data_IF_706122536193
#
_entry.id   IF_706122536193
#
_cell.length_a   1.000
_cell.length_b   1.000
_cell.length_c   1.000
_cell.angle_alpha   90.00
_cell.angle_beta   90.00
_cell.angle_gamma   90.00
#
_symmetry.space_group_name_H-M   'P 1'
#
loop_
_entity.id
_entity.type
_entity.pdbx_description
1 polymer ?
#
# COMPACT_ATOMS: atom_id res chain seq x y z
N UNK A 1 61.73 -19.80 -50.30
CA UNK A 1 61.29 -18.95 -48.25
C UNK A 1 59.20 -19.21 -48.46
N UNK A 2 58.56 -19.14 -49.48
CA UNK A 2 56.97 -19.35 -49.09
C UNK A 2 56.95 -20.31 -48.77
N UNK A 3 57.58 -21.58 -48.94
CA UNK A 3 57.16 -23.18 -48.16
C UNK A 3 57.62 -23.15 -46.73
N UNK A 4 58.53 -22.71 -46.65
CA UNK A 4 59.00 -22.77 -45.43
C UNK A 4 58.04 -21.53 -44.30
N UNK A 5 57.70 -20.71 -44.76
CA UNK A 5 57.02 -19.53 -44.14
C UNK A 5 55.77 -20.36 -43.41
N UNK A 6 54.78 -20.93 -44.75
CA UNK A 6 53.67 -21.22 -44.65
C UNK A 6 53.36 -23.01 -43.93
N UNK A 7 54.58 -23.51 -43.79
CA UNK A 7 55.27 -24.76 -42.60
C UNK A 7 54.98 -24.36 -41.33
N UNK A 8 55.73 -23.00 -40.81
CA UNK A 8 55.94 -22.27 -40.05
C UNK A 8 54.04 -21.66 -39.01
N UNK A 9 53.69 -21.38 -40.13
CA UNK A 9 52.17 -20.43 -39.66
C UNK A 9 51.62 -21.79 -39.65
N UNK A 10 52.00 -22.95 -40.36
CA UNK A 10 50.69 -24.48 -39.58
C UNK A 10 50.90 -24.51 -37.88
N UNK A 11 52.76 -24.67 -37.97
CA UNK A 11 53.15 -24.87 -36.47
C UNK A 11 52.45 -23.56 -35.36
N UNK A 12 52.36 -22.05 -35.85
CA UNK A 12 51.40 -21.25 -35.21
C UNK A 12 50.02 -21.80 -34.57
N UNK A 13 49.57 -22.19 -35.98
CA UNK A 13 48.20 -22.68 -36.04
C UNK A 13 47.57 -23.29 -34.72
N UNK A 14 48.58 -24.42 -34.90
CA UNK A 14 48.39 -25.19 -33.68
C UNK A 14 48.76 -24.98 -32.61
N UNK A 15 49.55 -24.40 -32.32
CA UNK A 15 49.48 -23.61 -30.96
C UNK A 15 48.58 -22.70 -30.40
N UNK A 16 48.20 -22.19 -31.29
CA UNK A 16 47.23 -21.01 -31.36
C UNK A 16 45.70 -21.88 -30.87
N UNK A 17 45.44 -23.06 -31.61
CA UNK A 17 44.05 -24.22 -31.02
C UNK A 17 44.30 -24.62 -30.13
N UNK A 18 45.91 -24.91 -29.46
CA UNK A 18 45.84 -26.02 -28.24
C UNK A 18 45.47 -24.73 -26.98
N UNK A 19 46.27 -23.56 -27.17
CA UNK A 19 45.85 -22.40 -25.81
C UNK A 19 44.28 -22.48 -26.21
N UNK A 20 44.00 -22.27 -27.11
CA UNK A 20 42.14 -21.84 -26.97
C UNK A 20 41.75 -23.46 -26.65
N UNK A 21 42.57 -24.48 -27.05
CA UNK A 21 41.75 -25.49 -26.15
C UNK A 21 41.83 -25.56 -24.53
N UNK A 22 42.80 -25.01 -24.49
CA UNK A 22 43.16 -25.66 -22.83
C UNK A 22 42.40 -24.28 -22.01
N UNK A 23 42.01 -22.88 -22.80
CA UNK A 23 41.36 -21.45 -22.23
C UNK A 23 40.12 -22.19 -22.26
N UNK A 24 39.42 -22.94 -22.96
CA UNK A 24 38.18 -23.28 -23.11
C UNK A 24 37.66 -24.39 -22.37
N UNK A 25 38.60 -25.40 -22.15
CA UNK A 25 38.66 -26.30 -21.13
C UNK A 25 38.40 -25.61 -19.42
N UNK A 26 39.24 -24.40 -19.38
CA UNK A 26 39.14 -23.64 -17.99
C UNK A 26 38.32 -23.53 -17.50
N UNK A 27 37.89 -22.62 -18.31
CA UNK A 27 36.53 -21.77 -18.56
C UNK A 27 35.10 -22.45 -18.44
N UNK A 28 35.14 -23.68 -19.48
CA UNK A 28 33.72 -24.11 -19.38
C UNK A 28 33.47 -25.86 -18.60
N UNK A 29 34.85 -26.40 -18.39
CA UNK A 29 35.27 -27.69 -17.75
C UNK A 29 34.54 -29.09 -19.21
N UNK A 30 33.97 -28.45 -20.05
CA UNK A 30 33.46 -29.56 -21.01
C UNK A 30 34.87 -30.58 -21.93
N UNK A 31 34.45 -31.56 -21.43
CA UNK A 31 35.48 -32.62 -22.04
C UNK A 31 35.59 -32.84 -23.54
N UNK A 32 33.97 -32.78 -23.84
CA UNK A 32 33.90 -32.67 -25.01
C UNK A 32 34.41 -32.01 -26.43
N UNK A 33 33.96 -30.35 -25.79
CA UNK A 33 34.58 -29.13 -26.41
C UNK A 33 36.55 -29.50 -26.41
N UNK A 34 37.28 -30.27 -25.40
CA UNK A 34 38.08 -30.42 -25.36
C UNK A 34 38.17 -31.26 -26.06
N UNK A 35 38.05 -32.52 -26.20
CA UNK A 35 38.44 -33.80 -27.53
C UNK A 35 38.41 -32.88 -28.96
N UNK A 36 37.10 -32.12 -29.21
CA UNK A 36 36.80 -31.70 -30.40
C UNK A 36 37.85 -30.25 -30.92
N UNK A 37 38.10 -29.76 -30.06
CA UNK A 37 39.31 -29.01 -30.42
C UNK A 37 40.70 -29.81 -30.68
N UNK A 38 40.93 -30.43 -30.52
CA UNK A 38 42.24 -31.40 -29.91
C UNK A 38 42.30 -32.41 -31.65
N UNK A 39 41.39 -32.66 -31.83
CA UNK A 39 40.63 -33.27 -32.93
C UNK A 39 40.96 -32.46 -34.37
N UNK A 40 40.57 -30.99 -34.35
CA UNK A 40 40.58 -30.03 -35.17
C UNK A 40 42.07 -29.11 -35.38
N UNK A 41 42.69 -29.37 -34.07
CA UNK A 41 44.52 -29.11 -34.22
C UNK A 41 44.79 -30.45 -35.06
N UNK A 42 44.51 -31.70 -34.53
CA UNK A 42 45.46 -32.83 -35.51
C UNK A 42 44.89 -32.32 -37.24
N UNK A 43 43.99 -31.83 -37.31
CA UNK A 43 43.84 -32.02 -38.73
C UNK A 43 44.26 -30.69 -39.37
N UNK A 44 44.70 -29.69 -38.46
CA UNK A 44 45.28 -28.40 -39.16
C UNK A 44 47.18 -29.11 -39.13
N UNK A 45 47.56 -29.66 -38.10
CA UNK A 45 48.91 -30.32 -38.31
C UNK A 45 49.25 -30.42 -39.75
N UNK A 46 50.36 -29.92 -40.12
CA UNK A 46 51.13 -29.82 -41.72
C UNK A 46 51.07 -31.48 -41.87
N UNK A 47 51.76 -32.49 -41.31
CA UNK A 47 51.77 -33.87 -41.82
C UNK A 47 50.49 -34.94 -41.82
N UNK A 48 49.67 -34.31 -40.75
CA UNK A 48 48.18 -34.88 -40.91
C UNK A 48 47.26 -34.37 -41.44
N UNK A 49 47.46 -33.33 -42.12
CA UNK A 49 46.85 -32.46 -43.13
C UNK A 49 47.37 -32.81 -44.80
N UNK A 50 48.48 -33.19 -44.62
CA UNK A 50 48.77 -34.23 -46.38
C UNK A 50 48.44 -35.46 -46.66
N UNK A 51 48.34 -36.35 -45.47
CA UNK A 51 47.69 -37.38 -45.02
C UNK A 51 46.09 -37.46 -45.44
N UNK A 52 45.09 -36.80 -44.78
CA UNK A 52 44.34 -36.40 -45.05
C UNK A 52 43.52 -35.98 -46.83
N UNK A 53 44.82 -35.53 -47.10
CA UNK A 53 45.18 -34.53 -48.43
C UNK A 53 44.75 -35.60 -49.67
N UNK A 54 45.54 -36.66 -49.35
CA UNK A 54 46.36 -37.90 -50.17
C UNK A 54 45.17 -38.90 -49.99
N UNK A 55 44.06 -39.24 -49.11
CA UNK A 55 42.87 -40.03 -48.79
C UNK A 55 41.89 -40.18 -49.10
N UNK A 56 41.34 -38.30 -48.60
CA UNK A 56 40.03 -38.18 -49.13
C UNK A 56 39.77 -37.04 -50.75
N UNK A 57 41.30 -36.55 -51.23
CA UNK A 57 40.67 -35.58 -52.55
C UNK A 57 40.06 -34.20 -51.91
N UNK A 58 40.09 -33.99 -50.83
CA UNK A 58 39.47 -32.40 -50.68
C UNK A 58 40.63 -31.53 -50.31
N UNK A 59 40.59 -30.65 -50.73
CA UNK A 59 41.58 -29.58 -51.06
C UNK A 59 41.63 -28.56 -49.96
N UNK A 60 42.02 -28.67 -49.15
CA UNK A 60 42.17 -27.80 -47.77
C UNK A 60 42.71 -26.83 -47.33
N UNK A 61 43.26 -26.27 -49.18
CA UNK A 61 43.94 -24.91 -48.68
C UNK A 61 43.34 -23.75 -49.01
N UNK A 62 43.97 -22.45 -48.50
CA UNK A 62 43.14 -21.19 -48.65
C UNK A 62 42.06 -21.00 -48.56
N UNK A 63 41.28 -20.42 -48.53
CA UNK A 63 39.65 -20.02 -48.23
C UNK A 63 38.87 -21.26 -47.61
N UNK A 64 39.14 -22.49 -48.41
CA UNK A 64 37.91 -23.99 -47.58
C UNK A 64 38.76 -23.75 -46.26
N UNK A 65 39.83 -23.76 -46.11
CA UNK A 65 40.06 -23.76 -44.36
C UNK A 65 39.77 -22.80 -43.77
N UNK A 66 39.81 -21.43 -43.69
CA UNK A 66 38.50 -20.44 -43.41
C UNK A 66 37.42 -20.48 -42.92
N UNK A 67 36.97 -21.13 -43.89
CA UNK A 67 35.15 -21.32 -43.44
C UNK A 67 35.16 -22.44 -42.58
N UNK A 68 35.61 -23.44 -42.65
CA UNK A 68 36.30 -24.48 -41.84
C UNK A 68 36.64 -24.58 -40.50
N UNK A 69 37.35 -23.43 -40.43
CA UNK A 69 37.29 -22.77 -39.08
C UNK A 69 36.14 -21.92 -38.20
N UNK A 70 35.62 -21.05 -38.90
CA UNK A 70 34.80 -19.97 -38.90
C UNK A 70 33.14 -21.03 -38.64
N UNK A 71 33.00 -22.36 -39.11
CA UNK A 71 32.12 -23.07 -38.85
C UNK A 71 32.53 -24.22 -37.88
N UNK A 72 33.53 -24.27 -37.07
CA UNK A 72 33.87 -24.66 -35.83
C UNK A 72 33.98 -23.78 -34.62
N UNK A 73 34.56 -23.01 -34.81
CA UNK A 73 34.37 -21.70 -33.72
C UNK A 73 32.76 -21.57 -33.47
N UNK A 74 31.87 -21.22 -34.40
CA UNK A 74 30.28 -21.18 -34.30
C UNK A 74 29.74 -22.33 -33.45
N UNK A 75 30.07 -23.63 -34.17
CA UNK A 75 29.52 -24.88 -33.51
C UNK A 75 29.87 -24.70 -32.10
N UNK A 76 31.34 -24.76 -31.93
CA UNK A 76 31.99 -24.26 -30.46
C UNK A 76 31.22 -23.40 -29.85
N UNK A 77 31.14 -22.47 -29.69
CA UNK A 77 30.15 -21.11 -29.09
C UNK A 77 28.85 -21.17 -29.20
N UNK A 78 27.65 -22.36 -29.99
CA UNK A 78 26.94 -22.89 -29.38
C UNK A 78 26.75 -23.76 -28.65
N UNK A 79 27.56 -24.41 -28.36
CA UNK A 79 27.63 -25.52 -27.39
C UNK A 79 27.89 -25.38 -26.08
N UNK A 80 28.82 -24.31 -25.93
CA UNK A 80 29.40 -23.45 -24.76
C UNK A 80 28.19 -22.43 -24.40
N UNK A 81 27.68 -21.96 -25.38
CA UNK A 81 26.14 -20.91 -24.56
C UNK A 81 25.49 -21.96 -24.03
N UNK A 82 25.17 -23.10 -24.42
CA UNK A 82 23.93 -24.02 -24.53
C UNK A 82 24.12 -24.93 -23.35
N UNK A 83 25.16 -24.47 -22.70
CA UNK A 83 25.29 -26.35 -21.19
C UNK A 83 25.94 -24.91 -19.98
N UNK A 84 26.34 -23.85 -20.83
CA UNK A 84 26.39 -22.48 -19.46
C UNK A 84 25.20 -22.16 -19.24
N UNK A 85 24.36 -21.64 -20.36
CA UNK A 85 22.81 -21.29 -19.43
C UNK A 85 22.06 -21.95 -18.46
N UNK A 86 21.85 -23.27 -18.85
CA UNK A 86 21.27 -23.84 -17.91
C UNK A 86 21.77 -24.25 -16.63
N UNK A 87 23.54 -24.52 -16.66
CA UNK A 87 23.73 -24.58 -15.21
C UNK A 87 23.56 -23.29 -14.81
N UNK A 88 23.74 -21.79 -15.29
CA UNK A 88 23.81 -20.41 -14.58
C UNK A 88 21.74 -20.22 -14.12
N UNK A 89 21.12 -20.72 -14.76
CA UNK A 89 19.50 -20.83 -14.48
C UNK A 89 19.21 -21.47 -13.58
N UNK A 90 19.93 -22.75 -13.34
CA UNK A 90 19.70 -23.57 -12.19
C UNK A 90 20.36 -23.12 -10.95
N UNK A 91 21.69 -22.64 -10.95
CA UNK A 91 21.72 -21.88 -10.09
C UNK A 91 21.34 -21.10 -9.02
N UNK A 92 20.78 -20.14 -9.95
CA UNK A 92 20.32 -18.85 -9.85
C UNK A 92 18.53 -19.39 -9.13
N UNK A 93 17.99 -20.49 -9.56
CA UNK A 93 16.58 -20.71 -9.06
C UNK A 93 17.10 -21.48 -7.40
N UNK A 94 18.59 -22.19 -7.30
CA UNK A 94 18.22 -22.74 -6.24
C UNK A 94 18.90 -21.30 -5.26
N UNK A 95 19.78 -20.55 -5.51
CA UNK A 95 20.24 -19.42 -4.68
C UNK A 95 18.81 -18.71 -4.10
N UNK A 96 17.52 -18.64 -5.13
CA UNK A 96 16.45 -18.22 -4.80
C UNK A 96 15.49 -18.90 -3.76
N UNK A 97 15.36 -20.46 -4.27
CA UNK A 97 15.09 -21.11 -3.29
C UNK A 97 15.38 -21.22 -2.28
N UNK A 98 17.17 -21.13 -1.55
CA UNK A 98 17.55 -21.49 -0.88
C UNK A 98 17.06 -19.95 0.12
N UNK A 99 17.39 -18.86 -0.61
CA UNK A 99 16.61 -17.17 0.31
C UNK A 99 15.59 -17.52 0.44
N UNK A 100 14.55 -17.93 -0.13
CA UNK A 100 13.03 -18.40 -0.15
C UNK A 100 12.75 -19.03 1.21
N UNK A 101 13.36 -20.42 1.18
CA UNK A 101 13.34 -21.32 2.45
C UNK A 101 14.05 -20.79 3.55
N UNK A 102 15.23 -19.72 3.13
CA UNK A 102 15.85 -19.40 4.58
C UNK A 102 15.05 -17.82 5.64
N UNK A 103 14.10 -17.58 4.70
CA UNK A 103 12.96 -16.34 4.82
C UNK A 103 11.94 -17.07 5.68
N UNK A 104 11.79 -18.41 5.17
CA UNK A 104 10.37 -18.97 5.72
C UNK A 104 10.43 -19.69 7.17
N UNK A 105 11.69 -20.20 7.10
CA UNK A 105 12.48 -20.77 8.07
C UNK A 105 12.84 -19.69 9.24
N UNK A 106 12.87 -18.04 9.03
CA UNK A 106 13.35 -17.12 9.74
C UNK A 106 12.29 -17.04 10.81
N UNK A 107 10.46 -16.73 9.55
CA UNK A 107 9.36 -16.23 9.79
C UNK A 107 8.77 -17.36 10.50
N UNK A 108 9.09 -18.39 10.31
CA UNK A 108 8.52 -19.50 11.51
C UNK A 108 9.12 -19.71 12.58
N UNK A 109 10.63 -19.28 12.60
CA UNK A 109 11.02 -19.40 14.22
C UNK A 109 10.43 -17.76 15.09
N UNK A 110 10.51 -16.90 14.24
CA UNK A 110 9.97 -15.10 14.84
C UNK A 110 8.32 -16.60 15.44
N UNK A 111 7.70 -16.35 14.95
CA UNK A 111 6.32 -16.84 14.62
C UNK A 111 5.77 -17.63 16.09
N UNK A 112 6.89 -18.79 15.96
CA UNK A 112 6.87 -19.60 17.62
C UNK A 112 7.34 -19.11 18.53
N UNK A 113 8.14 -18.25 18.30
CA UNK A 113 8.50 -17.51 19.85
C UNK A 113 7.71 -16.52 19.99
N UNK A 114 6.64 -15.76 19.00
CA UNK A 114 5.53 -14.97 19.36
C UNK A 114 4.53 -15.90 19.84
N UNK A 115 4.30 -17.14 19.71
CA UNK A 115 3.41 -18.73 20.50
C UNK A 115 3.55 -18.57 21.51
N UNK A 116 5.17 -18.30 21.86
CA UNK A 116 5.55 -19.21 22.92
C UNK A 116 5.21 -17.76 24.25
N UNK A 117 5.71 -16.57 23.61
CA UNK A 117 5.43 -15.14 24.43
C UNK A 117 3.77 -14.75 24.78
N UNK A 118 2.86 -15.62 23.55
CA UNK A 118 1.88 -14.91 23.54
C UNK A 118 0.52 -15.15 24.62
N UNK A 119 0.73 -15.55 25.71
CA UNK A 119 -0.09 -15.73 26.81
C UNK A 119 0.23 -14.66 27.84
N UNK A 120 1.57 -14.76 27.62
CA UNK A 120 1.84 -13.31 28.94
C UNK A 120 1.74 -11.73 28.73
N UNK A 121 1.76 -11.91 26.61
CA UNK A 121 1.58 -10.69 26.20
C UNK A 121 -0.11 -10.40 25.87
N UNK A 122 -0.96 -11.13 26.16
CA UNK A 122 -2.71 -11.23 25.79
C UNK A 122 -3.20 -10.83 27.60
N UNK A 123 -2.03 -11.73 28.50
CA UNK A 123 -2.09 -10.77 29.99
C UNK A 123 -1.78 -9.91 30.09
N UNK A 124 -1.12 -9.27 29.46
CA UNK A 124 -0.61 -7.73 30.00
C UNK A 124 -1.45 -7.15 29.23
N UNK A 125 -2.02 -6.78 28.33
CA UNK A 125 -2.87 -6.26 26.94
C UNK A 125 -4.25 -6.15 28.15
N UNK A 126 -4.42 -7.32 28.31
CA UNK A 126 -5.47 -7.46 29.45
C UNK A 126 -5.88 -6.69 30.35
N UNK A 127 -4.70 -6.50 31.11
CA UNK A 127 -4.38 -6.24 33.03
C UNK A 127 -4.49 -4.62 32.53
N UNK A 128 -3.99 -3.85 31.20
CA UNK A 128 -3.69 -2.73 31.40
C UNK A 128 -4.96 -2.11 30.53
N UNK A 129 -6.28 -3.26 29.70
CA UNK A 129 -6.90 -2.66 29.44
C UNK A 129 -7.85 -2.48 30.78
N UNK A 130 -8.11 -3.67 31.86
CA UNK A 130 -9.24 -3.74 32.64
C UNK A 130 -8.32 -2.44 34.00
N UNK A 131 -7.31 -1.82 33.66
CA UNK A 131 -6.48 -0.71 34.72
C UNK A 131 -6.89 0.41 33.97
N UNK A 132 -7.87 0.55 32.76
CA UNK A 132 -8.16 1.69 32.03
C UNK A 132 -6.58 2.22 31.14
N UNK A 133 -5.71 2.04 30.82
CA UNK A 133 -4.92 2.27 30.56
C UNK A 133 -5.11 1.67 28.68
N UNK A 134 -6.13 2.16 28.27
CA UNK A 134 -6.70 2.12 26.99
C UNK A 134 -5.66 2.47 26.03
N UNK A 135 -5.24 3.37 25.61
CA UNK A 135 -3.68 3.76 25.02
C UNK A 135 -2.45 2.78 25.14
N UNK A 136 -2.30 2.87 26.08
CA UNK A 136 -0.93 2.10 26.27
C UNK A 136 -1.16 0.48 25.39
N UNK A 137 -2.21 -0.25 26.28
CA UNK A 137 -2.84 -1.34 25.59
C UNK A 137 -2.93 -1.64 23.92
N UNK A 138 -3.27 -0.69 23.33
CA UNK A 138 -3.39 -0.50 21.79
C UNK A 138 -1.94 -0.24 21.18
N UNK A 139 -1.15 0.60 22.58
CA UNK A 139 0.30 0.66 21.81
C UNK A 139 1.25 -1.04 21.72
N UNK A 140 0.54 -1.37 22.71
CA UNK A 140 1.23 -3.01 22.38
C UNK A 140 0.70 -3.48 21.96
N UNK A 141 -0.35 -3.73 21.53
CA UNK A 141 -1.31 -4.65 20.30
C UNK A 141 -0.40 -4.14 18.94
N UNK A 142 0.08 -3.03 18.61
CA UNK A 142 0.12 -2.66 17.43
C UNK A 142 1.68 -2.79 17.31
N UNK A 143 2.44 -2.95 18.22
CA UNK A 143 3.67 -3.34 18.12
C UNK A 143 4.07 -5.13 18.00
N UNK A 144 2.92 -5.67 18.32
CA UNK A 144 3.49 -7.25 18.04
C UNK A 144 2.45 -7.38 16.60
N UNK A 145 1.46 -6.77 16.23
CA UNK A 145 0.51 -7.07 15.37
C UNK A 145 1.65 -6.32 13.89
N UNK A 146 2.26 -5.60 13.73
CA UNK A 146 3.11 -5.26 13.15
C UNK A 146 3.92 -6.59 12.55
N UNK A 147 4.16 -7.42 13.41
CA UNK A 147 5.17 -8.85 13.45
C UNK A 147 4.71 -9.75 12.85
N UNK A 148 3.82 -9.96 13.79
CA UNK A 148 2.61 -10.85 13.58
C UNK A 148 0.94 -11.19 13.68
N UNK A 149 0.41 -10.80 12.89
CA UNK A 149 -1.00 -10.82 12.26
C UNK A 149 -1.39 -11.60 13.75
N UNK A 150 -2.67 -11.78 14.73
CA UNK A 150 -2.74 -12.56 15.37
C UNK A 150 -4.60 -12.52 15.96
N UNK A 151 -5.25 -13.51 15.57
CA UNK A 151 -7.01 -13.04 15.93
C UNK A 151 -7.12 -12.59 17.67
N UNK A 152 -6.46 -13.38 18.07
CA UNK A 152 -6.86 -12.81 19.83
C UNK A 152 -6.38 -11.46 20.23
N UNK A 153 -4.91 -10.88 19.54
CA UNK A 153 -4.88 -9.80 19.26
C UNK A 153 -5.89 -8.85 18.45
N UNK A 154 -6.39 -9.32 17.42
CA UNK A 154 -7.78 -8.24 16.98
C UNK A 154 -8.75 -8.37 17.65
N UNK A 155 -9.16 -9.34 18.60
CA UNK A 155 -10.47 -9.68 19.80
C UNK A 155 -10.16 -8.52 20.55
N UNK A 156 -8.47 -8.37 21.13
CA UNK A 156 -8.79 -7.46 22.36
C UNK A 156 -8.69 -5.73 22.03
N UNK A 157 -8.15 -5.63 20.77
CA UNK A 157 -8.04 -4.55 19.99
C UNK A 157 -9.38 -4.38 20.06
N UNK A 158 -10.44 -4.89 19.10
CA UNK A 158 -11.93 -4.45 18.99
C UNK A 158 -12.87 -4.11 20.82
N UNK A 159 -12.18 -5.10 21.56
CA UNK A 159 -12.44 -4.79 22.90
C UNK A 159 -12.50 -3.48 23.44
N UNK A 160 -11.13 -3.53 23.46
CA UNK A 160 -10.46 -1.63 23.61
C UNK A 160 -11.31 -0.56 23.02
N UNK A 161 -11.58 -0.85 22.15
CA UNK A 161 -12.09 0.32 21.00
C UNK A 161 -13.45 0.69 21.67
N UNK A 162 -14.33 -0.67 22.19
CA UNK A 162 -15.88 -0.52 22.39
C UNK A 162 -15.59 -0.03 23.62
N UNK A 163 -14.72 -0.72 24.81
CA UNK A 163 -14.67 0.25 25.78
C UNK A 163 -14.15 1.68 25.98
N UNK A 164 -13.73 2.04 25.15
CA UNK A 164 -13.11 3.38 24.70
C UNK A 164 -14.43 4.19 24.59
N UNK A 165 -14.64 3.85 23.37
CA UNK A 165 -16.14 4.30 22.58
C UNK A 165 -17.34 4.57 23.57
N UNK A 166 -17.71 3.00 24.82
CA UNK A 166 -18.34 3.41 26.02
C UNK A 166 -17.94 4.71 27.30
N UNK A 167 -16.69 4.42 27.06
CA UNK A 167 -16.48 5.51 27.84
C UNK A 167 -16.54 6.94 27.62
N UNK A 168 -16.65 6.92 26.48
CA UNK A 168 -17.46 8.74 25.91
C UNK A 168 -19.00 9.00 26.10
N UNK A 169 -19.68 7.61 26.44
CA UNK A 169 -20.85 7.31 26.72
C UNK A 169 -21.18 7.86 28.72
N UNK A 170 -20.20 7.97 29.74
CA UNK A 170 -20.24 7.88 30.86
C UNK A 170 -21.34 8.60 31.43
N UNK A 171 -21.23 10.06 30.60
CA UNK A 171 -22.70 10.68 31.70
C UNK A 171 -23.62 10.64 29.80
N UNK A 172 -24.24 9.79 29.46
CA UNK A 172 -25.09 9.72 28.41
C UNK A 172 -25.87 10.99 28.08
N UNK A 173 -26.70 11.53 28.88
CA UNK A 173 -27.23 12.68 29.15
C UNK A 173 -26.67 13.92 28.72
N UNK A 174 -25.41 14.16 28.99
CA UNK A 174 -24.42 15.73 29.18
C UNK A 174 -24.22 15.30 27.10
N UNK A 175 -24.17 14.06 27.05
CA UNK A 175 -24.14 14.11 25.26
C UNK A 175 -24.67 14.46 24.55
N UNK A 176 -24.59 15.76 23.28
CA UNK A 176 -25.47 15.69 22.23
C UNK A 176 -26.06 14.83 21.58
N UNK A 177 -27.38 14.81 21.24
CA UNK A 177 -28.03 13.95 20.53
C UNK A 177 -27.57 13.42 19.12
N UNK A 178 -26.96 13.89 18.28
CA UNK A 178 -26.66 13.79 17.42
C UNK A 178 -25.17 13.22 17.24
N UNK A 179 -24.47 13.42 18.52
CA UNK A 179 -23.45 12.67 18.94
C UNK A 179 -23.31 11.46 19.51
N UNK A 180 -24.52 11.44 20.39
CA UNK A 180 -24.99 10.22 21.00
C UNK A 180 -24.82 8.53 20.42
N UNK A 181 -25.69 9.42 19.41
CA UNK A 181 -26.26 8.23 18.18
C UNK A 181 -25.30 8.10 17.26
N UNK A 182 -24.14 8.72 16.86
CA UNK A 182 -22.69 8.61 16.17
C UNK A 182 -22.03 7.15 16.87
N UNK A 183 -21.72 7.62 18.27
CA UNK A 183 -21.60 6.75 19.52
C UNK A 183 -21.92 5.54 19.34
N UNK A 184 -23.41 5.37 19.21
CA UNK A 184 -23.89 4.22 19.51
C UNK A 184 -23.82 3.06 18.18
N UNK A 185 -24.15 4.62 16.71
CA UNK A 185 -23.84 3.64 15.63
C UNK A 185 -22.24 2.61 15.74
N UNK A 186 -21.11 3.58 15.96
CA UNK A 186 -20.04 2.88 15.90
C UNK A 186 -20.03 1.57 16.98
N UNK A 187 -20.91 1.86 18.00
CA UNK A 187 -20.90 0.38 18.64
C UNK A 187 -21.49 -0.99 18.11
N UNK A 188 -22.52 -0.35 17.62
CA UNK A 188 -23.37 -0.95 16.65
C UNK A 188 -22.35 -1.86 15.65
N UNK A 189 -21.91 -1.27 15.11
CA UNK A 189 -20.72 -1.82 13.86
C UNK A 189 -19.51 -2.36 14.21
N UNK A 190 -18.75 -2.30 15.48
CA UNK A 190 -17.82 -2.74 16.40
C UNK A 190 -18.46 -3.95 17.03
N UNK A 191 -19.41 -3.85 17.59
CA UNK A 191 -20.30 -5.43 18.53
C UNK A 191 -21.80 -5.30 17.37
N UNK A 192 -21.58 -6.28 16.02
CA UNK A 192 -23.23 -6.69 15.53
C UNK A 192 -23.96 -7.35 16.43
N UNK A 193 -23.21 -8.40 17.66
CA UNK A 193 -24.23 -9.55 18.21
C UNK A 193 -24.96 -8.60 19.35
N UNK A 194 -24.73 -7.60 19.65
CA UNK A 194 -24.86 -6.69 20.54
C UNK A 194 -26.75 -6.04 20.57
N UNK A 195 -27.75 -6.14 20.90
CA UNK A 195 -29.01 -6.01 20.39
C UNK A 195 -28.97 -4.66 21.14
N UNK A 196 -28.22 -4.83 22.42
CA UNK A 196 -28.67 -3.29 23.35
C UNK A 196 -28.13 -2.33 21.95
N UNK A 197 -27.26 -1.76 21.46
CA UNK A 197 -26.95 -0.60 20.62
C UNK A 197 -27.60 -0.47 19.44
N UNK A 198 -27.89 -1.91 18.69
CA UNK A 198 -28.79 -1.73 17.63
C UNK A 198 -30.15 -1.17 17.88
N UNK A 199 -30.77 -1.42 19.29
CA UNK A 199 -31.81 -0.78 19.93
C UNK A 199 -31.70 0.53 20.23
N UNK A 200 -30.47 0.92 20.94
CA UNK A 200 -30.04 2.15 21.00
C UNK A 200 -30.59 3.27 19.93
N UNK A 201 -29.80 2.43 19.00
CA UNK A 201 -29.52 3.74 17.63
C UNK A 201 -30.89 3.43 17.13
N UNK A 202 -31.96 2.44 17.31
CA UNK A 202 -32.96 2.83 16.67
C UNK A 202 -34.09 3.97 17.28
N UNK A 203 -33.63 4.23 18.71
CA UNK A 203 -34.57 4.78 19.70
C UNK A 203 -33.64 6.31 19.17
N UNK A 204 -32.61 6.68 19.38
CA UNK A 204 -32.51 7.92 19.38
C UNK A 204 -32.47 8.50 17.84
N UNK A 205 -32.74 7.21 16.72
CA UNK A 205 -32.57 7.73 15.48
C UNK A 205 -33.98 8.34 15.16
N UNK A 206 -35.03 7.51 15.99
CA UNK A 206 -36.12 8.03 16.20
C UNK A 206 -36.52 9.23 16.37
N UNK A 207 -35.69 9.86 17.93
CA UNK A 207 -35.98 10.59 18.70
C UNK A 207 -35.35 11.95 17.62
N UNK A 208 -34.40 11.42 16.79
CA UNK A 208 -33.80 12.60 15.84
C UNK A 208 -34.78 13.03 15.23
N UNK A 209 -35.69 12.38 14.68
CA UNK A 209 -36.38 12.12 13.27
C UNK A 209 -37.71 12.92 14.36
N UNK A 210 -38.23 12.75 15.20
CA UNK A 210 -39.17 13.02 15.45
C UNK A 210 -38.73 14.90 16.27
N UNK A 211 -38.01 15.03 16.58
CA UNK A 211 -37.32 16.13 16.80
C UNK A 211 -37.31 17.36 15.92
N UNK A 212 -36.57 16.81 14.67
CA UNK A 212 -36.29 17.40 12.99
C UNK A 212 -37.92 17.84 12.53
N UNK A 213 -39.03 16.90 12.59
CA UNK A 213 -40.30 16.71 12.20
C UNK A 213 -41.23 17.66 13.26
N UNK A 214 -40.89 17.68 14.45
CA UNK A 214 -41.54 18.88 15.32
C UNK A 214 -41.16 20.10 14.93
N UNK A 215 -39.60 20.35 14.90
CA UNK A 215 -39.22 21.91 14.21
C UNK A 215 -39.37 21.82 13.25
N UNK A 216 -39.79 21.38 11.97
CA UNK A 216 -40.13 21.38 10.78
C UNK A 216 -41.81 21.86 10.73
N UNK A 217 -42.33 21.26 11.60
CA UNK A 217 -43.80 21.33 11.37
C UNK A 217 -44.00 22.97 12.36
N UNK A 218 -43.34 23.39 13.46
CA UNK A 218 -43.59 25.08 13.96
C UNK A 218 -43.00 25.74 12.93
N UNK A 219 -41.98 25.10 12.51
CA UNK A 219 -41.43 26.12 11.10
C UNK A 219 -42.52 26.38 10.08
N UNK A 220 -43.45 25.52 10.02
CA UNK A 220 -43.95 25.48 8.83
C UNK A 220 -45.36 26.11 9.61
N UNK A 221 -46.16 25.87 10.79
CA UNK A 221 -46.62 26.96 11.10
C UNK A 221 -46.20 28.62 11.11
N UNK A 222 -45.21 28.99 11.63
CA UNK A 222 -44.94 29.86 11.99
C UNK A 222 -44.63 30.93 10.99
N UNK A 223 -44.23 29.92 9.36
CA UNK A 223 -44.03 30.81 7.93
C UNK A 223 -45.65 30.68 7.39
N UNK A 224 -46.23 30.05 7.57
CA UNK A 224 -48.07 29.97 7.48
C UNK A 224 -48.49 31.46 7.87
N UNK A 225 -48.32 31.90 9.22
CA UNK A 225 -48.92 33.05 10.34
C UNK A 225 -47.33 34.46 9.98
N UNK A 226 -46.47 33.87 9.48
CA UNK A 226 -45.79 35.53 9.27
C UNK A 226 -45.22 35.53 8.27
N UNK A 227 -45.04 34.83 7.19
CA UNK A 227 -44.87 34.78 5.86
C UNK A 227 -43.11 34.22 6.12
N UNK A 228 -42.41 33.77 4.71
CA UNK A 228 -41.47 32.87 4.24
C UNK A 228 -40.00 33.42 4.62
N UNK A 229 -40.54 35.10 4.21
CA UNK A 229 -39.18 35.97 4.83
C UNK A 229 -38.94 35.99 6.29
N UNK A 230 -39.61 36.29 6.90
CA UNK A 230 -39.91 36.25 8.69
C UNK A 230 -39.51 34.77 9.27
N UNK A 231 -39.39 33.66 8.59
CA UNK A 231 -38.72 32.45 8.61
C UNK A 231 -37.20 32.54 8.73
N UNK A 232 -37.29 32.61 7.53
CA UNK A 232 -36.07 32.50 6.60
C UNK A 232 -34.73 33.87 7.83
N UNK A 233 -35.36 35.09 8.14
CA UNK A 233 -34.62 36.09 8.64
C UNK A 233 -34.47 35.35 10.11
N UNK A 234 -34.84 35.01 11.13
CA UNK A 234 -35.25 34.12 12.54
C UNK A 234 -33.66 33.20 12.22
N UNK A 235 -33.12 32.71 11.04
CA UNK A 235 -32.06 31.49 11.23
C UNK A 235 -30.70 32.44 10.90
N UNK A 236 -31.06 33.61 10.92
CA UNK A 236 -29.63 34.64 11.02
C UNK A 236 -29.69 35.55 12.79
N UNK A 237 -28.05 35.88 12.69
CA UNK A 237 -28.19 36.64 13.67
C UNK A 237 -28.02 37.86 13.56
N UNK A 238 -29.34 38.85 14.41
CA UNK A 238 -29.79 40.17 13.68
C UNK A 238 -28.52 41.18 14.16
N UNK A 239 -27.50 40.66 14.82
CA UNK A 239 -26.46 41.60 14.56
C UNK A 239 -25.37 41.65 13.92
N UNK A 240 -25.26 40.54 13.89
CA UNK A 240 -23.71 39.80 12.78
C UNK A 240 -24.50 39.86 11.26
N UNK A 241 -25.79 39.05 11.21
CA UNK A 241 -25.74 38.00 9.96
C UNK A 241 -25.40 37.06 9.97
N UNK A 242 -24.85 36.34 10.60
CA UNK A 242 -24.28 34.89 10.49
C UNK A 242 -25.33 34.34 10.33
N UNK A 243 -25.42 32.81 10.48
CA UNK A 243 -26.54 31.86 9.83
C UNK A 243 -26.30 31.27 11.40
N UNK A 244 -27.22 30.88 12.43
CA UNK A 244 -27.02 30.33 13.83
C UNK A 244 -26.44 29.03 13.76
N UNK A 245 -27.26 28.45 12.80
CA UNK A 245 -26.70 27.02 12.97
C UNK A 245 -25.80 26.59 12.36
N UNK A 246 -25.41 27.25 11.03
CA UNK A 246 -24.09 26.98 10.38
C UNK A 246 -22.92 27.61 11.13
N UNK A 247 -23.09 28.72 11.72
CA UNK A 247 -21.76 29.44 12.45
C UNK A 247 -21.55 28.32 14.04
N UNK A 248 -22.48 27.85 14.21
CA UNK A 248 -22.80 26.36 15.63
C UNK A 248 -22.01 25.42 15.08
N UNK A 249 -22.20 24.80 13.78
CA UNK A 249 -21.58 24.17 12.85
C UNK A 249 -20.11 24.38 12.81
N UNK A 250 -19.66 25.55 11.65
CA UNK A 250 -18.23 25.49 11.90
C UNK A 250 -17.32 25.69 12.93
N UNK A 251 -17.93 26.41 13.99
CA UNK A 251 -17.17 26.63 15.40
C UNK A 251 -17.05 24.84 15.87
N UNK A 252 -17.85 24.30 15.97
CA UNK A 252 -17.67 22.16 16.00
C UNK A 252 -16.30 21.81 14.95
N UNK A 253 -15.83 22.32 14.07
CA UNK A 253 -15.40 21.44 13.42
C UNK A 253 -13.93 22.72 13.31
N UNK A 254 -13.65 23.79 13.22
CA UNK A 254 -12.88 24.38 13.75
C UNK A 254 -11.44 23.88 14.74
N UNK A 255 -10.42 24.15 14.88
CA UNK A 255 -9.59 23.64 15.87
C UNK A 255 -9.54 24.76 16.54
N UNK A 256 -9.50 25.48 16.44
CA UNK A 256 -10.05 26.82 17.80
C UNK A 256 -11.47 27.00 17.41
N UNK A 257 -12.04 27.15 17.97
CA UNK A 257 -13.55 27.65 17.83
C UNK A 257 -13.78 29.28 18.82
N UNK A 258 -13.15 29.35 19.55
CA UNK A 258 -13.25 30.81 19.97
C UNK A 258 -12.15 31.77 19.24
N UNK A 259 -11.52 31.48 18.11
CA UNK A 259 -11.00 32.52 16.91
C UNK A 259 -12.37 33.03 15.69
N UNK A 260 -12.99 32.42 16.01
CA UNK A 260 -13.98 32.23 14.94
C UNK A 260 -14.38 33.92 15.10
N UNK A 261 -14.32 34.70 13.70
CA UNK A 261 -14.72 36.01 13.56
C UNK A 261 -16.00 35.51 12.47
N UNK A 262 -16.97 36.18 12.43
CA UNK A 262 -18.21 36.33 11.56
C UNK A 262 -17.84 37.39 10.41
N UNK A 263 -17.65 37.30 9.19
CA UNK A 263 -17.52 38.26 8.22
C UNK A 263 -18.52 38.65 7.71
N UNK A 264 -18.95 38.04 6.70
CA UNK A 264 -20.49 37.97 5.64
C UNK A 264 -21.01 36.81 5.73
N UNK A 265 -22.32 36.91 5.36
CA UNK A 265 -23.14 35.77 5.11
C UNK A 265 -24.29 36.36 4.03
N UNK A 266 -24.10 35.37 2.68
CA UNK A 266 -25.37 35.54 1.41
C UNK A 266 -26.20 34.47 1.65
N UNK A 267 -27.07 34.22 1.06
CA UNK A 267 -28.30 33.30 1.14
C UNK A 267 -28.94 33.56 -0.29
N UNK A 268 -29.55 32.45 -0.94
CA UNK A 268 -30.58 32.40 -2.03
C UNK A 268 -31.61 31.22 -1.28
N UNK A 269 -32.82 32.02 -1.66
CA UNK A 269 -33.97 31.02 -1.06
C UNK A 269 -34.22 30.13 -2.09
N UNK A 270 -34.24 28.53 -2.00
CA UNK A 270 -34.58 27.54 -2.81
C UNK A 270 -35.94 27.05 -2.98
N UNK A 271 -36.45 27.61 -2.25
CA UNK A 271 -38.35 27.22 -1.73
C UNK A 271 -38.35 26.28 -0.72
N UNK A 272 -37.62 25.16 -0.14
CA UNK A 272 -37.06 23.95 0.38
C UNK A 272 -36.31 24.15 1.30
N UNK A 273 -36.03 25.58 1.69
CA UNK A 273 -34.96 25.33 2.43
C UNK A 273 -33.52 26.86 1.88
N UNK A 274 -32.83 27.09 2.09
CA UNK A 274 -31.58 28.22 1.55
C UNK A 274 -30.30 27.61 1.26
N UNK A 275 -29.42 28.23 0.21
CA UNK A 275 -28.09 27.86 0.03
C UNK A 275 -27.29 28.99 0.63
N UNK A 276 -26.46 29.07 1.32
CA UNK A 276 -25.89 29.84 2.35
C UNK A 276 -24.29 30.11 2.10
N UNK A 277 -23.83 31.04 2.23
CA UNK A 277 -22.32 31.37 1.70
C UNK A 277 -21.96 32.15 3.05
N UNK A 278 -21.07 31.87 3.19
CA UNK A 278 -21.18 32.31 4.54
C UNK A 278 -19.11 32.65 4.85
N UNK A 279 -18.91 34.20 4.72
CA UNK A 279 -16.70 33.91 4.84
C UNK A 279 -16.98 33.87 6.29
N UNK A 280 -15.71 33.68 6.92
CA UNK A 280 -15.65 33.80 7.98
C UNK A 280 -13.91 34.22 8.60
N UNK A 281 -13.01 34.21 10.05
CA UNK A 281 -11.89 34.32 10.01
C UNK A 281 -11.83 33.38 11.19
N UNK A 282 -10.40 32.25 10.98
CA UNK A 282 -10.38 31.87 12.15
C UNK A 282 -8.93 31.48 12.15
N UNK A 283 -8.44 30.75 13.27
CA UNK A 283 -7.00 30.66 13.22
C UNK A 283 -6.72 29.24 12.72
N UNK A 284 -5.78 29.03 12.16
CA UNK A 284 -5.21 27.86 11.19
C UNK A 284 -4.17 27.37 12.58
N UNK A 285 -3.70 26.43 11.98
CA UNK A 285 -3.35 24.95 12.90
C UNK A 285 -1.93 25.64 13.08
N UNK A 286 -1.46 26.55 12.06
CA UNK A 286 0.02 27.50 12.61
C UNK A 286 -0.48 28.71 13.50
N UNK A 287 -0.92 28.91 14.02
CA UNK A 287 -2.08 30.01 14.69
C UNK A 287 -2.30 31.41 14.31
N UNK A 288 -1.87 31.44 12.24
CA UNK A 288 -2.64 32.67 11.94
C UNK A 288 -4.05 32.56 11.45
N UNK A 289 -4.28 33.79 11.37
CA UNK A 289 -5.79 34.43 11.36
C UNK A 289 -6.02 34.16 9.69
N UNK A 290 -6.90 33.49 9.37
CA UNK A 290 -6.85 33.13 7.41
C UNK A 290 -8.28 33.28 7.47
N UNK A 291 -9.00 34.22 5.81
CA UNK A 291 -10.62 33.95 6.07
C UNK A 291 -10.43 32.68 4.94
N UNK A 292 -11.32 32.37 5.34
CA UNK A 292 -12.51 31.16 5.00
C UNK A 292 -13.67 31.49 4.50
N UNK A 293 -14.10 30.53 3.35
CA UNK A 293 -15.08 30.70 2.88
C UNK A 293 -16.03 29.38 2.48
N UNK A 294 -17.71 29.15 2.86
CA UNK A 294 -18.10 28.04 2.99
C UNK A 294 -19.57 28.08 2.45
N UNK A 295 -20.04 27.47 1.69
CA UNK A 295 -21.10 27.20 1.18
C UNK A 295 -22.07 25.61 1.91
N UNK A 296 -23.04 26.30 1.89
CA UNK A 296 -24.01 25.11 2.74
C UNK A 296 -25.17 25.01 2.37
N UNK A 297 -26.11 24.12 2.19
CA UNK A 297 -27.32 23.63 2.23
C UNK A 297 -27.83 23.31 3.46
N UNK A 298 -29.29 24.52 3.81
CA UNK A 298 -30.03 23.92 4.46
C UNK A 298 -31.61 24.10 4.95
N UNK A 299 -32.27 23.73 5.80
CA UNK A 299 -33.71 23.85 5.44
C UNK A 299 -34.29 24.59 6.21
N UNK A 300 -35.42 24.65 6.11
CA UNK A 300 -36.66 25.51 6.85
C UNK A 300 -36.26 26.10 8.14
N UNK A 301 -35.97 24.82 8.49
CA UNK A 301 -35.35 25.34 10.33
C UNK A 301 -33.98 25.73 10.27
N UNK A 302 -33.44 25.67 9.26
CA UNK A 302 -32.10 26.60 9.86
C UNK A 302 -30.94 24.98 9.80
N UNK A 303 -31.54 23.51 9.74
CA UNK A 303 -30.39 22.67 9.74
C UNK A 303 -29.76 22.31 8.72
N UNK A 304 -28.17 22.29 9.25
CA UNK A 304 -27.45 21.99 7.60
C UNK A 304 -27.47 20.30 7.24
N UNK A 305 -27.87 20.40 6.14
CA UNK A 305 -27.77 19.13 5.68
C UNK A 305 -26.68 18.78 4.67
N UNK A 306 -25.54 19.75 3.83
CA UNK A 306 -24.57 19.55 3.70
C UNK A 306 -23.64 20.53 3.60
N UNK A 307 -22.21 20.47 3.69
CA UNK A 307 -21.62 22.02 3.76
C UNK A 307 -20.56 21.65 2.82
N UNK A 308 -19.78 21.92 1.89
CA UNK A 308 -19.04 22.34 1.04
C UNK A 308 -18.13 23.62 0.62
N UNK A 309 -16.53 23.24 0.60
CA UNK A 309 -15.66 24.12 0.49
C UNK A 309 -15.47 24.49 -0.69
#
# INVERSE_FOLDING_TARGET
>A
MKEFFFKFLGWIGVLVFLLFGFLYYVFTFSVLLFFVTLLAMLVCAPPSRQFIIDRTGLNLYGRGMATAFVALFIAQAWVGISENVEVFEQAQVRKERDAVQALAKALAGERARFLAAKPAIVADIAARRDQGMLTEALALIDKHAARTPDPDLDKLRLSIRIAETEAGLKDEAAVPLRQRLALYKLLATLDPSSTRYAGRVAVLDAELKETSAREQAETGRVSAAKGRDAMLARQFDKRGGAHLKLQAELKRTMMNPASYAHVETTFLDTGKGMSVWTTFRGKNAAGETAENSVAATVDDSGNVLTIED
#
